data_IF_267146408960
#
_entry.id   IF_267146408960
#
_cell.length_a   1.000
_cell.length_b   1.000
_cell.length_c   1.000
_cell.angle_alpha   90.00
_cell.angle_beta   90.00
_cell.angle_gamma   90.00
#
_symmetry.space_group_name_H-M   'P 1'
#
loop_
_entity.id
_entity.type
_entity.pdbx_description
1 polymer ?
#
# COMPACT_ATOMS: atom_id res chain seq x y z
N UNK A 1 -8.00 -7.62 27.67
CA UNK A 1 -7.22 -6.96 28.25
C UNK A 1 -7.48 -5.52 29.03
N UNK A 2 -8.52 -4.70 28.42
CA UNK A 2 -9.38 -3.38 29.53
C UNK A 2 -10.59 -4.51 30.36
N UNK A 3 -10.97 -5.39 29.73
CA UNK A 3 -11.63 -6.90 30.81
C UNK A 3 -10.79 -7.44 31.93
N UNK A 4 -9.74 -7.06 31.74
CA UNK A 4 -8.88 -7.42 33.20
C UNK A 4 -8.73 -6.02 33.66
N UNK A 5 -8.84 -5.45 33.99
CA UNK A 5 -8.90 -3.86 34.88
C UNK A 5 -7.76 -3.30 34.36
N UNK A 6 -6.72 -3.76 33.13
CA UNK A 6 -5.71 -3.06 33.09
C UNK A 6 -5.55 -1.81 32.70
N UNK A 7 -4.76 -0.42 33.11
CA UNK A 7 -4.74 0.21 32.61
C UNK A 7 -3.58 0.41 31.20
N UNK A 8 -3.98 1.45 30.12
CA UNK A 8 -3.14 1.20 28.64
C UNK A 8 -1.51 0.88 29.37
N UNK A 9 -1.36 1.96 30.50
CA UNK A 9 0.54 1.95 30.45
C UNK A 9 1.01 -0.05 31.22
N UNK A 10 -0.24 -0.43 31.85
CA UNK A 10 0.31 -1.51 32.42
C UNK A 10 0.39 -2.62 31.04
N UNK A 11 -0.45 -2.37 30.14
CA UNK A 11 -1.08 -3.65 29.10
C UNK A 11 1.04 -3.04 28.93
N UNK A 12 0.87 -1.95 28.27
CA UNK A 12 2.15 -1.39 27.80
C UNK A 12 3.63 -2.04 28.05
N UNK A 13 4.08 -1.74 29.33
CA UNK A 13 4.56 -2.18 30.49
C UNK A 13 4.98 -3.97 29.88
N UNK A 14 3.75 -4.59 30.14
CA UNK A 14 3.91 -5.88 29.71
C UNK A 14 4.61 -6.53 28.23
N UNK A 15 3.74 -5.76 27.40
CA UNK A 15 3.78 -5.88 25.75
C UNK A 15 5.40 -5.13 25.45
N UNK A 16 6.09 -4.77 26.41
CA UNK A 16 7.25 -3.24 26.05
C UNK A 16 6.89 -2.86 25.00
N UNK A 17 5.95 -1.73 24.60
CA UNK A 17 5.55 -0.43 23.70
C UNK A 17 5.01 0.66 24.99
N UNK A 18 5.25 1.31 23.68
CA UNK A 18 4.45 2.67 24.31
C UNK A 18 2.73 2.73 24.76
N UNK A 19 2.54 3.34 25.80
CA UNK A 19 0.99 3.41 26.55
C UNK A 19 0.11 3.93 24.89
N UNK A 20 0.66 4.70 24.12
CA UNK A 20 -0.31 5.58 22.92
C UNK A 20 -0.41 4.22 21.97
N UNK A 21 0.81 3.53 21.31
CA UNK A 21 0.89 2.50 20.90
C UNK A 21 -0.31 1.47 21.23
N UNK A 22 -0.66 1.11 22.32
CA UNK A 22 -1.65 0.21 23.22
C UNK A 22 -2.86 1.21 22.85
N UNK A 23 -3.09 2.57 23.50
CA UNK A 23 -4.18 3.10 22.97
C UNK A 23 -4.69 3.17 21.40
N UNK A 24 -3.98 3.45 20.70
CA UNK A 24 -3.94 3.34 18.83
C UNK A 24 -4.70 1.93 18.52
N UNK A 25 -3.89 0.66 19.30
CA UNK A 25 -3.99 -0.39 18.66
C UNK A 25 -5.78 -1.00 19.33
N UNK A 26 -6.06 -0.49 20.75
CA UNK A 26 -7.36 -0.63 20.63
C UNK A 26 -8.46 0.71 19.89
N UNK A 27 -8.41 1.84 19.53
CA UNK A 27 -9.15 2.57 19.40
C UNK A 27 -9.56 1.89 17.51
N UNK A 28 -8.47 1.18 16.49
CA UNK A 28 -8.18 1.15 15.57
C UNK A 28 -8.75 -0.91 15.65
N UNK A 29 -8.44 -1.71 16.42
CA UNK A 29 -9.13 -2.56 16.79
C UNK A 29 -10.82 -2.72 17.24
N UNK A 30 -11.15 -1.39 17.99
CA UNK A 30 -12.44 -1.92 18.73
C UNK A 30 -13.86 -0.94 18.04
N UNK A 31 -14.49 -1.67 16.94
CA UNK A 31 -15.96 -0.75 17.32
C UNK A 31 -16.08 0.75 17.47
N UNK A 32 -16.96 1.23 17.58
CA UNK A 32 -17.56 2.48 17.46
C UNK A 32 -18.73 1.71 18.55
N UNK A 33 -18.98 2.27 19.93
CA UNK A 33 -20.40 1.94 20.13
C UNK A 33 -21.57 2.90 19.78
N UNK A 34 -22.46 1.60 19.10
CA UNK A 34 -23.61 2.33 18.27
C UNK A 34 -24.84 2.98 19.69
N UNK A 35 -24.80 2.65 21.00
CA UNK A 35 -25.40 2.88 22.03
C UNK A 35 -26.24 1.86 21.74
N UNK A 36 -26.51 0.80 21.46
CA UNK A 36 -27.53 -0.56 21.07
C UNK A 36 -26.94 -1.86 21.45
N UNK A 37 -27.05 -2.35 22.10
CA UNK A 37 -26.46 -4.02 22.51
C UNK A 37 -25.65 -3.70 23.22
N UNK A 38 -24.31 -5.22 22.14
CA UNK A 38 -23.66 -5.35 23.56
C UNK A 38 -22.75 -4.39 23.24
N UNK A 39 -22.00 -4.00 23.72
CA UNK A 39 -20.23 -3.31 23.80
C UNK A 39 -19.51 -3.74 23.26
N UNK A 40 -18.87 -2.96 22.08
CA UNK A 40 -17.80 -3.57 21.43
C UNK A 40 -16.79 -4.19 22.02
N UNK A 41 -15.95 -5.05 21.31
CA UNK A 41 -14.66 -5.80 21.92
C UNK A 41 -13.77 -5.48 21.15
N UNK A 42 -12.52 -5.19 21.36
CA UNK A 42 -11.31 -5.35 20.76
C UNK A 42 -11.11 -6.99 20.30
N UNK A 43 -10.69 -6.40 18.64
CA UNK A 43 -10.91 -7.61 17.68
C UNK A 43 -9.57 -7.35 16.66
N UNK A 44 -8.78 -8.22 17.02
CA UNK A 44 -7.31 -8.18 16.09
C UNK A 44 -7.53 -8.50 14.96
N UNK A 45 -8.61 -9.35 14.22
CA UNK A 45 -9.14 -10.00 12.94
C UNK A 45 -9.68 -8.54 12.07
N UNK A 46 -10.39 -7.96 12.86
CA UNK A 46 -10.94 -6.24 12.40
C UNK A 46 -9.83 -5.62 12.53
N UNK A 47 -8.78 -5.03 13.09
CA UNK A 47 -7.45 -4.35 12.71
C UNK A 47 -7.14 -4.75 12.07
N UNK A 48 -6.86 -6.14 11.56
CA UNK A 48 -5.93 -6.49 10.61
C UNK A 48 -6.42 -6.07 9.47
N UNK A 49 -8.01 -6.17 9.93
CA UNK A 49 -8.83 -5.74 7.97
C UNK A 49 -8.86 -4.35 7.98
N UNK A 50 -8.74 -3.39 8.87
CA UNK A 50 -8.68 -2.14 8.51
C UNK A 50 -7.45 -2.35 7.89
N UNK A 51 -6.25 -2.72 8.24
CA UNK A 51 -4.89 -2.11 7.54
C UNK A 51 -4.80 -2.72 6.62
N UNK A 52 -5.24 -4.03 5.94
CA UNK A 52 -5.19 -4.17 4.71
C UNK A 52 -6.34 -3.51 3.83
N UNK A 53 -7.26 -2.67 4.36
CA UNK A 53 -7.88 -2.08 3.52
C UNK A 53 -6.90 -0.70 3.15
N UNK A 54 -6.16 -0.45 4.08
CA UNK A 54 -5.71 1.10 4.05
C UNK A 54 -4.18 0.90 3.27
N UNK A 55 -4.05 -0.49 3.32
CA UNK A 55 -2.38 -0.63 2.85
C UNK A 55 -2.93 -0.83 1.32
N UNK A 56 -3.98 -1.05 0.36
CA UNK A 56 -4.49 -0.63 -0.74
C UNK A 56 -4.45 0.84 -1.25
N UNK A 57 -4.76 2.04 -0.20
CA UNK A 57 -4.32 3.14 -0.99
C UNK A 57 -3.31 3.23 -0.26
N UNK A 58 -2.46 2.87 0.12
CA UNK A 58 -0.88 3.21 0.67
C UNK A 58 0.45 3.53 -0.93
N UNK A 59 -0.45 2.72 -1.59
CA UNK A 59 0.69 2.47 -2.81
C UNK A 59 0.57 4.18 -3.74
N UNK A 60 1.55 4.21 -4.55
CA UNK A 60 1.78 4.89 -5.32
C UNK A 60 0.55 4.44 -6.54
N UNK A 61 0.13 5.45 -6.78
CA UNK A 61 -0.57 5.73 -8.22
C UNK A 61 0.40 5.51 -9.14
N UNK A 62 0.05 4.24 -9.80
CA UNK A 62 1.20 3.93 -11.13
C UNK A 62 0.06 4.63 -12.49
N UNK A 63 0.56 6.13 -12.42
CA UNK A 63 0.17 6.57 -13.59
C UNK A 63 0.36 5.79 -14.99
N UNK A 64 0.85 4.59 -15.17
CA UNK A 64 0.74 3.68 -16.50
C UNK A 64 -0.63 3.20 -16.83
N UNK A 65 -0.87 3.70 -17.64
CA UNK A 65 -1.66 3.54 -18.36
C UNK A 65 -1.91 2.33 -18.27
N UNK A 66 -2.70 0.77 -18.36
CA UNK A 66 -2.86 -0.46 -18.63
C UNK A 66 -2.57 -0.74 -20.19
N UNK A 67 -2.50 0.24 -21.25
CA UNK A 67 -2.85 0.12 -22.36
C UNK A 67 -1.93 1.56 -22.90
N UNK A 68 -0.69 1.67 -22.34
CA UNK A 68 0.28 2.18 -23.09
C UNK A 68 1.27 1.66 -24.53
N UNK A 69 0.99 2.34 -25.87
CA UNK A 69 1.55 1.37 -26.77
C UNK A 69 3.11 0.95 -27.21
N UNK A 70 3.79 1.43 -26.14
CA UNK A 70 4.67 1.37 -25.86
C UNK A 70 4.74 -0.03 -25.14
N UNK A 71 4.19 -0.37 -23.95
CA UNK A 71 4.29 -1.74 -23.33
C UNK A 71 3.53 -2.81 -24.12
N UNK A 72 2.49 -2.76 -25.06
CA UNK A 72 1.95 -3.86 -26.03
C UNK A 72 3.48 -4.16 -26.58
N UNK A 73 3.74 -3.02 -27.04
CA UNK A 73 4.99 -3.55 -28.13
C UNK A 73 6.62 -3.73 -27.10
N UNK A 74 6.80 -3.44 -26.37
CA UNK A 74 7.58 -4.01 -25.27
C UNK A 74 7.31 -4.93 -25.25
N UNK A 75 6.23 -5.61 -24.43
CA UNK A 75 6.17 -7.35 -24.47
C UNK A 75 5.83 -8.24 -25.54
N UNK A 76 5.76 -7.51 -26.46
CA UNK A 76 6.07 -8.19 -28.13
C UNK A 76 7.59 -8.22 -28.41
N UNK A 77 8.29 -7.37 -27.99
CA UNK A 77 9.72 -7.85 -27.93
C UNK A 77 10.20 -8.41 -26.88
N UNK A 78 10.25 -8.53 -25.84
CA UNK A 78 10.34 -9.49 -24.89
C UNK A 78 10.08 -10.86 -25.27
N UNK A 79 8.82 -10.80 -25.79
CA UNK A 79 8.73 -12.62 -26.18
C UNK A 79 8.91 -13.09 -27.23
N UNK A 80 9.25 -12.40 -28.29
CA UNK A 80 9.80 -13.07 -29.49
C UNK A 80 10.85 -13.19 -30.04
N UNK A 81 11.75 -11.55 -29.28
CA UNK A 81 13.11 -11.16 -29.24
C UNK A 81 13.85 -11.70 -27.94
N UNK A 82 13.36 -11.76 -26.76
CA UNK A 82 14.06 -11.94 -25.77
C UNK A 82 14.87 -10.90 -25.07
N UNK A 83 14.45 -9.92 -25.58
CA UNK A 83 15.17 -8.32 -25.01
C UNK A 83 14.60 -7.76 -23.15
N UNK A 84 15.44 -7.56 -22.94
CA UNK A 84 15.90 -6.92 -21.70
C UNK A 84 14.89 -5.67 -21.75
N UNK A 85 13.97 -5.28 -20.40
CA UNK A 85 13.02 -3.89 -20.60
C UNK A 85 14.02 -2.60 -20.90
N UNK A 86 15.71 -3.06 -20.19
CA UNK A 86 16.11 -1.66 -21.21
C UNK A 86 16.53 -1.69 -22.16
N UNK A 87 16.73 -2.64 -22.92
CA UNK A 87 16.72 -2.57 -24.94
C UNK A 87 15.50 -2.08 -24.97
N UNK A 88 14.21 -2.58 -24.53
CA UNK A 88 12.90 -2.00 -25.38
C UNK A 88 13.00 -0.43 -24.56
N UNK A 89 13.39 0.15 -23.74
CA UNK A 89 13.21 1.52 -23.42
C UNK A 89 14.56 2.34 -24.73
N UNK A 90 15.87 1.71 -24.47
CA UNK A 90 16.56 2.54 -25.14
C UNK A 90 16.32 2.26 -26.69
N UNK A 91 15.43 1.08 -27.61
CA UNK A 91 15.16 1.56 -28.66
C UNK A 91 14.37 2.04 -29.15
N UNK A 92 13.45 2.54 -27.78
CA UNK A 92 12.31 2.82 -28.25
C UNK A 92 12.58 4.44 -28.27
N UNK A 93 13.18 5.00 -27.76
CA UNK A 93 13.70 6.09 -27.38
C UNK A 93 14.88 6.81 -28.43
N UNK A 94 15.80 5.58 -29.23
CA UNK A 94 16.69 5.75 -30.28
C UNK A 94 15.80 6.11 -31.17
N UNK A 95 14.55 5.34 -31.86
CA UNK A 95 13.33 5.19 -32.77
C UNK A 95 12.72 6.37 -32.44
N UNK A 96 12.46 6.92 -31.82
CA UNK A 96 11.70 7.93 -30.82
C UNK A 96 9.65 7.35 -31.37
N UNK A 97 9.88 6.29 -31.05
CA UNK A 97 9.00 5.71 -31.82
C UNK A 97 7.21 5.81 -30.81
N UNK A 98 7.42 5.96 -29.59
CA UNK A 98 6.41 7.16 -28.79
C UNK A 98 6.12 8.45 -28.14
N UNK A 99 7.39 9.42 -29.23
CA UNK A 99 6.85 10.51 -29.09
C UNK A 99 5.47 11.58 -28.96
N UNK A 100 5.61 11.52 -27.30
CA UNK A 100 3.68 12.41 -27.24
C UNK A 100 3.15 11.05 -26.17
N UNK A 101 3.73 10.22 -25.87
CA UNK A 101 3.17 9.00 -24.45
C UNK A 101 4.75 9.70 -23.62
N UNK A 102 4.35 11.00 -23.52
CA UNK A 102 5.40 11.47 -21.86
C UNK A 102 5.16 10.79 -20.87
N UNK A 103 5.66 9.35 -21.03
CA UNK A 103 6.18 8.73 -19.39
C UNK A 103 7.30 10.02 -18.99
N UNK A 104 6.49 10.34 -17.93
CA UNK A 104 7.55 11.22 -16.86
C UNK A 104 7.84 10.30 -16.14
N UNK A 105 8.98 9.46 -16.77
CA UNK A 105 10.47 8.58 -15.99
C UNK A 105 11.22 10.13 -15.51
N UNK A 106 10.57 10.43 -14.14
CA UNK A 106 11.39 10.93 -13.04
C UNK A 106 12.38 11.88 -13.59
N UNK A 107 12.63 13.06 -14.02
CA UNK A 107 13.94 13.96 -13.60
C UNK A 107 13.47 14.36 -12.12
N UNK A 108 14.40 13.29 -11.84
CA UNK A 108 14.65 13.26 -10.24
C UNK A 108 15.91 14.39 -10.81
N UNK A 109 16.02 15.91 -10.81
CA UNK A 109 17.03 16.41 -9.99
C UNK A 109 16.76 16.64 -8.93
N UNK A 110 17.71 17.10 -8.07
CA UNK A 110 18.34 16.58 -6.67
C UNK A 110 18.31 15.84 -5.66
#
# INVERSE_FOLDING_TARGET
MKRIGLSNRAIAREINCSPSTVGYELRRGTPEYSGRGRRPRYSAKRRAAVYRANRVRCRRPKRHLANSSFLRWAVEKITAHNWSFDTCVGRARLLKRFAGQQHSLHKNVV
#
